data_IF_241589678681
#
_entry.id   IF_241589678681
#
_cell.length_a   1.000
_cell.length_b   1.000
_cell.length_c   1.000
_cell.angle_alpha   90.00
_cell.angle_beta   90.00
_cell.angle_gamma   90.00
#
_symmetry.space_group_name_H-M   'P 1'
#
loop_
_entity.id
_entity.type
_entity.pdbx_description
1 polymer ?
#
# COMPACT_ATOMS: atom_id res chain seq x y z
N UNK A 1 2.31 -20.32 -3.84
CA UNK A 1 2.09 -19.24 -3.19
C UNK A 1 0.95 -18.81 -2.60
N UNK A 2 1.15 -18.70 -1.35
CA UNK A 2 -0.20 -18.70 -0.45
C UNK A 2 -1.06 -17.34 -1.53
N UNK A 3 -2.29 -17.42 -1.35
CA UNK A 3 -3.19 -16.26 -2.14
C UNK A 3 -3.72 -15.08 -0.86
N UNK A 4 -3.50 -15.94 0.09
CA UNK A 4 -4.14 -15.03 1.70
C UNK A 4 -2.88 -15.04 2.66
N UNK A 5 -2.75 -13.89 3.33
CA UNK A 5 -2.18 -13.44 4.63
C UNK A 5 -3.35 -14.22 5.29
N UNK A 6 -2.12 -15.31 6.17
CA UNK A 6 -2.94 -15.73 7.89
C UNK A 6 -3.10 -14.96 8.57
N UNK A 7 -4.54 -15.60 8.83
CA UNK A 7 -5.65 -14.54 9.78
C UNK A 7 -5.04 -14.60 11.21
N UNK A 8 -3.73 -15.93 11.72
CA UNK A 8 -3.25 -15.68 13.15
C UNK A 8 -2.00 -14.95 12.72
N UNK A 9 -1.50 -14.29 11.58
CA UNK A 9 -0.14 -13.70 11.41
C UNK A 9 -0.54 -12.47 12.47
N UNK A 10 0.77 -12.39 12.97
CA UNK A 10 0.69 -10.81 13.82
C UNK A 10 2.09 -10.20 13.14
N UNK A 11 1.84 -8.76 13.61
CA UNK A 11 2.56 -7.81 13.05
C UNK A 11 3.67 -7.54 14.39
N UNK A 12 4.96 -7.28 14.40
CA UNK A 12 5.60 -6.62 15.12
C UNK A 12 5.50 -5.34 15.84
N UNK A 13 4.66 -4.72 14.68
CA UNK A 13 4.19 -3.17 14.32
C UNK A 13 2.92 -3.21 15.48
N UNK A 14 3.19 -2.00 16.36
CA UNK A 14 1.58 -2.56 17.28
C UNK A 14 0.76 -1.95 16.37
N UNK A 15 -0.69 -2.50 16.84
CA UNK A 15 -2.21 -2.63 16.14
C UNK A 15 -3.01 -2.63 17.81
N UNK A 16 -3.64 -1.48 17.27
CA UNK A 16 -4.99 -2.05 18.05
C UNK A 16 -5.95 -2.41 17.25
N UNK A 17 -6.57 -3.28 18.45
CA UNK A 17 -7.75 -4.59 17.89
C UNK A 17 -8.90 -3.79 17.17
N UNK A 18 -8.98 -2.26 17.48
CA UNK A 18 -10.16 -1.52 16.57
C UNK A 18 -9.75 -1.00 15.50
N UNK A 19 -8.07 -1.55 14.55
CA UNK A 19 -7.43 -1.01 13.55
C UNK A 19 -8.23 -1.54 12.47
N UNK A 20 -8.49 -1.15 11.63
CA UNK A 20 -9.06 -1.53 10.16
C UNK A 20 -7.56 -2.07 9.38
N UNK A 21 -6.80 -1.58 10.02
CA UNK A 21 -4.84 -2.16 9.47
C UNK A 21 -4.63 -2.96 9.92
N UNK A 22 -4.59 -4.22 10.63
CA UNK A 22 -4.09 -5.45 10.88
C UNK A 22 -2.90 -5.52 9.37
N UNK A 23 -1.88 -6.30 9.77
CA UNK A 23 -1.53 -7.07 8.81
C UNK A 23 -1.87 -7.98 7.67
N UNK A 24 -3.02 -8.30 7.66
CA UNK A 24 -3.87 -8.92 6.91
C UNK A 24 -4.16 -8.18 5.86
N UNK A 25 -4.52 -6.62 6.30
CA UNK A 25 -4.79 -5.75 5.33
C UNK A 25 -3.71 -4.39 4.94
N UNK A 26 -3.12 -5.23 3.92
CA UNK A 26 -2.17 -4.22 3.41
C UNK A 26 -2.28 -2.99 2.47
N UNK A 27 -2.84 -1.57 2.71
CA UNK A 27 -3.55 -0.81 1.66
C UNK A 27 -2.19 -0.34 0.88
N UNK A 28 -2.48 -0.03 -0.38
CA UNK A 28 -1.31 0.97 -1.06
C UNK A 28 -2.20 2.49 -1.29
N UNK A 29 -1.16 3.04 -0.88
CA UNK A 29 -1.22 4.83 -1.00
C UNK A 29 -0.55 5.47 -1.79
N UNK A 30 -0.58 6.87 -1.92
CA UNK A 30 0.33 7.74 -1.95
C UNK A 30 0.22 8.96 -0.92
N UNK A 31 1.22 9.75 -0.71
CA UNK A 31 1.47 11.27 0.47
C UNK A 31 2.60 11.58 0.07
N UNK A 32 2.62 12.78 0.86
CA UNK A 32 3.87 13.59 1.32
C UNK A 32 4.45 12.90 2.82
N UNK A 33 5.96 12.53 2.66
CA UNK A 33 6.44 12.36 4.06
C UNK A 33 6.99 13.42 4.57
N UNK A 34 7.50 13.50 5.98
CA UNK A 34 7.68 14.77 6.24
C UNK A 34 9.07 15.55 6.24
N UNK A 35 9.89 15.12 5.00
CA UNK A 35 10.82 15.69 4.34
C UNK A 35 10.09 16.36 3.18
N UNK A 36 9.03 16.18 2.99
CA UNK A 36 8.16 16.99 1.53
C UNK A 36 8.06 16.48 0.50
N UNK A 37 8.46 14.69 0.94
CA UNK A 37 8.47 14.20 -0.82
C UNK A 37 7.42 13.50 -0.84
N UNK A 38 6.65 13.34 -2.05
CA UNK A 38 5.94 12.41 -2.29
C UNK A 38 6.35 11.16 -2.58
N UNK A 39 5.88 10.34 -1.94
CA UNK A 39 5.99 8.72 -2.24
C UNK A 39 4.61 7.76 -2.15
N UNK A 40 5.10 6.87 -2.38
CA UNK A 40 4.24 5.33 -2.52
C UNK A 40 4.31 4.78 -1.03
N UNK A 41 2.92 4.47 -0.47
CA UNK A 41 3.09 4.39 0.78
C UNK A 41 2.11 2.37 1.35
N UNK A 42 2.60 2.40 2.24
CA UNK A 42 0.88 1.38 2.94
C UNK A 42 1.79 1.40 4.32
N UNK A 43 0.44 1.06 4.86
CA UNK A 43 0.29 0.69 6.17
C UNK A 43 -0.41 -0.40 7.03
N UNK A 44 0.11 -0.23 8.59
CA UNK A 44 0.06 -1.45 9.17
C UNK A 44 -0.64 -0.75 10.84
N UNK A 45 -1.72 -1.07 11.19
CA UNK A 45 -1.59 0.17 12.25
C UNK A 45 -1.58 1.61 11.63
N UNK A 46 -1.48 2.05 12.97
CA UNK A 46 -0.73 3.64 12.54
C UNK A 46 0.56 4.17 12.06
N UNK A 47 1.39 3.03 11.69
CA UNK A 47 2.56 3.08 11.32
C UNK A 47 2.39 3.36 9.18
N UNK A 48 2.76 3.97 8.98
CA UNK A 48 2.82 4.32 7.48
C UNK A 48 4.14 4.06 7.41
N UNK A 49 4.26 2.84 5.99
CA UNK A 49 5.86 2.27 5.47
C UNK A 49 6.17 3.12 4.19
N UNK A 50 7.45 3.77 4.15
CA UNK A 50 7.78 4.58 2.68
C UNK A 50 8.29 2.64 1.79
N UNK A 51 7.48 2.67 0.67
CA UNK A 51 7.58 1.97 -0.51
C UNK A 51 8.58 1.99 -0.98
N UNK A 52 8.95 3.54 -1.58
CA UNK A 52 10.15 3.89 -2.18
C UNK A 52 11.39 3.15 -1.52
N UNK A 53 11.37 3.04 -0.43
CA UNK A 53 12.83 3.20 0.43
C UNK A 53 12.92 0.97 0.17
N UNK A 54 11.70 0.70 0.69
CA UNK A 54 12.16 -1.21 1.02
C UNK A 54 12.59 -1.30 -0.59
N UNK A 55 11.93 -0.86 -2.11
CA UNK A 55 12.28 -1.27 -3.07
C UNK A 55 13.71 -0.48 -3.48
N UNK A 56 14.05 0.47 -2.85
CA UNK A 56 15.66 0.87 -3.13
C UNK A 56 16.52 0.00 -2.31
N UNK A 57 16.35 -0.76 -1.37
CA UNK A 57 16.75 -1.59 -0.35
C UNK A 57 16.96 -3.35 -1.06
N UNK A 58 16.40 -3.34 -2.04
CA UNK A 58 15.90 -4.92 -2.63
C UNK A 58 14.79 -6.09 -2.27
N UNK A 59 14.42 -5.09 -1.36
CA UNK A 59 13.11 -6.04 -0.54
C UNK A 59 12.51 -6.65 -1.50
N UNK A 60 11.73 -6.22 -2.66
CA UNK A 60 11.20 -6.38 -3.72
C UNK A 60 11.99 -7.17 -5.08
N UNK A 61 13.20 -7.54 -5.05
CA UNK A 61 14.04 -8.10 -5.93
C UNK A 61 13.23 -9.43 -6.49
N UNK A 62 12.70 -10.41 -5.87
CA UNK A 62 11.65 -11.63 -5.99
C UNK A 62 10.21 -11.26 -6.24
N UNK A 63 9.73 -10.26 -6.53
CA UNK A 63 8.47 -10.24 -6.49
C UNK A 63 7.95 -9.70 -8.07
N UNK A 64 8.78 -9.65 -8.78
CA UNK A 64 8.94 -9.78 -10.26
C UNK A 64 8.72 -7.63 -10.95
N UNK A 65 8.83 -6.81 -10.11
CA UNK A 65 9.13 -5.53 -10.11
C UNK A 65 9.57 -5.03 -11.45
N UNK A 66 8.89 -3.95 -12.51
CA UNK A 66 9.87 -3.44 -13.24
C UNK A 66 10.64 -2.58 -11.63
N UNK A 67 11.92 -2.35 -12.25
CA UNK A 67 12.70 -1.33 -11.38
C UNK A 67 11.94 0.41 -11.58
N UNK A 68 11.79 1.49 -10.08
CA UNK A 68 11.50 2.26 -9.66
C UNK A 68 9.59 2.24 -9.84
N UNK A 69 9.11 1.03 -9.36
CA UNK A 69 8.06 1.16 -9.50
C UNK A 69 7.48 1.87 -8.25
N UNK A 70 7.54 1.55 -7.21
CA UNK A 70 7.47 2.67 -6.02
C UNK A 70 8.15 4.17 -5.77
N UNK A 71 9.29 4.00 -6.99
CA UNK A 71 10.02 5.46 -6.81
C UNK A 71 9.60 6.44 -8.10
N UNK A 72 8.03 6.74 -7.54
CA UNK A 72 7.00 7.59 -8.35
C UNK A 72 6.33 8.38 -6.98
N UNK A 73 5.15 9.07 -7.83
CA UNK A 73 4.36 9.97 -6.95
C UNK A 73 3.29 9.30 -6.55
N UNK A 74 3.18 8.70 -7.78
CA UNK A 74 1.40 7.72 -7.59
C UNK A 74 2.04 6.14 -7.55
N UNK A 75 0.42 5.45 -7.33
CA UNK A 75 0.64 3.91 -7.88
C UNK A 75 0.36 3.27 -9.49
N UNK A 76 0.41 4.60 -10.05
CA UNK A 76 0.26 3.68 -11.60
C UNK A 76 1.32 3.03 -12.05
N UNK A 77 2.71 2.90 -12.12
CA UNK A 77 3.33 2.15 -12.62
C UNK A 77 3.03 0.74 -11.61
N UNK A 78 2.75 0.52 -10.35
CA UNK A 78 2.24 -0.60 -9.65
C UNK A 78 1.11 -1.06 -10.24
N UNK A 79 0.09 -0.44 -10.40
CA UNK A 79 -1.05 -1.05 -10.84
C UNK A 79 -1.26 -1.27 -12.28
N UNK A 80 0.33 -1.37 -13.42
CA UNK A 80 0.06 -1.89 -14.58
C UNK A 80 0.24 -2.69 -14.79
N UNK A 81 1.31 -3.66 -13.25
CA UNK A 81 1.58 -5.16 -13.03
C UNK A 81 0.34 -5.72 -13.07
N UNK A 82 0.29 -7.21 -13.15
CA UNK A 82 -0.51 -8.40 -12.81
C UNK A 82 -0.45 -8.64 -11.48
N UNK A 83 -1.73 -9.29 -10.93
CA UNK A 83 -2.15 -9.86 -9.75
C UNK A 83 -0.83 -10.65 -9.03
N UNK A 84 -0.23 -11.36 -9.97
CA UNK A 84 0.64 -12.43 -9.16
C UNK A 84 1.83 -11.47 -8.43
N UNK A 85 1.74 -10.15 -9.08
CA UNK A 85 3.13 -9.01 -8.70
C UNK A 85 2.71 -8.74 -7.65
N UNK A 86 1.06 -7.60 -7.51
CA UNK A 86 0.57 -7.28 -6.50
C UNK A 86 0.78 -8.49 -5.33
N UNK A 87 0.77 -9.32 -5.26
CA UNK A 87 0.20 -10.36 -4.30
C UNK A 87 2.31 -10.61 -4.09
N UNK A 88 2.89 -10.86 -4.43
CA UNK A 88 4.50 -11.25 -4.14
C UNK A 88 4.74 -9.85 -3.32
N UNK A 89 4.33 -8.60 -3.73
CA UNK A 89 4.62 -7.37 -2.96
C UNK A 89 3.84 -7.50 -1.49
N UNK A 90 2.70 -7.97 -1.88
CA UNK A 90 1.47 -8.39 0.19
C UNK A 90 2.34 -9.08 0.31
N UNK A 91 2.72 -10.37 0.23
CA UNK A 91 3.49 -11.38 1.15
C UNK A 91 4.75 -10.86 1.60
N UNK A 92 5.55 -10.42 1.01
CA UNK A 92 6.56 -9.91 1.18
C UNK A 92 6.50 -8.42 2.61
N UNK A 93 6.10 -7.68 2.26
CA UNK A 93 5.28 -6.65 3.41
C UNK A 93 5.08 -7.18 4.51
N UNK A 94 4.11 -8.38 4.26
CA UNK A 94 3.38 -9.44 5.32
C UNK A 94 4.79 -9.50 5.82
N UNK A 95 5.76 -10.72 5.15
CA UNK A 95 6.81 -11.61 5.87
C UNK A 95 7.93 -10.91 6.77
N UNK A 96 8.00 -9.35 5.91
CA UNK A 96 9.51 -8.29 6.85
C UNK A 96 8.92 -7.95 7.92
N UNK A 97 7.43 -7.49 8.02
CA UNK A 97 6.67 -6.92 9.59
C UNK A 97 5.85 -8.02 9.75
N UNK A 98 6.58 -9.04 9.80
CA UNK A 98 5.66 -10.31 10.97
C UNK A 98 6.78 -10.39 12.18
N UNK A 99 6.03 -10.61 13.02
CA UNK A 99 6.96 -11.15 14.17
C UNK A 99 7.67 -12.20 14.45
N UNK A 100 7.66 -13.04 13.60
CA UNK A 100 8.37 -14.23 12.94
C UNK A 100 9.91 -13.25 12.54
N UNK A 101 9.73 -12.56 11.67
CA UNK A 101 10.93 -11.72 11.30
C UNK A 101 11.52 -11.13 12.33
N UNK A 102 12.84 -11.32 13.46
CA UNK A 102 13.37 -11.03 14.10
C UNK A 102 14.59 -10.46 13.74
N UNK A 103 15.21 -10.35 12.87
CA UNK A 103 16.28 -9.96 12.14
C UNK A 103 16.05 -8.36 11.63
N UNK A 104 14.58 -8.39 10.52
CA UNK A 104 14.14 -7.12 10.57
C UNK A 104 13.77 -6.39 11.62
N UNK A 105 12.87 -6.57 12.24
CA UNK A 105 12.29 -6.29 13.57
C UNK A 105 13.35 -5.43 14.78
N UNK A 106 14.54 -6.00 14.72
CA UNK A 106 15.89 -5.39 15.21
C UNK A 106 16.60 -4.14 14.45
N UNK A 107 16.42 -4.14 13.23
CA UNK A 107 16.99 -3.49 12.08
C UNK A 107 16.30 -1.70 12.46
N UNK A 108 16.73 -1.20 14.16
CA UNK A 108 15.89 0.14 14.46
C UNK A 108 16.38 1.41 13.25
N UNK A 109 17.21 1.17 12.88
CA UNK A 109 18.03 2.18 11.91
C UNK A 109 17.51 2.39 10.49
N UNK A 110 17.26 1.00 10.16
CA UNK A 110 16.43 1.03 9.05
C UNK A 110 15.21 1.73 8.61
N UNK A 111 14.46 0.75 10.42
CA UNK A 111 12.96 1.22 10.19
C UNK A 111 12.49 2.20 10.38
N UNK A 112 13.48 3.19 11.37
CA UNK A 112 13.54 4.80 11.49
C UNK A 112 13.31 5.76 9.80
N UNK A 113 13.82 5.49 9.25
CA UNK A 113 13.96 5.85 7.65
C UNK A 113 12.44 5.57 6.87
N UNK A 114 12.12 4.14 6.93
CA UNK A 114 10.92 4.09 6.32
C UNK A 114 9.99 3.68 7.24
N UNK A 115 9.50 4.24 8.25
CA UNK A 115 8.55 4.16 8.89
C UNK A 115 8.17 5.18 9.94
N UNK A 116 6.67 5.79 9.21
CA UNK A 116 6.38 7.04 10.07
C UNK A 116 4.92 7.11 10.70
N UNK A 117 4.59 7.92 11.73
CA UNK A 117 3.20 7.65 12.10
C UNK A 117 2.25 8.48 11.47
N UNK A 118 0.89 7.82 10.89
CA UNK A 118 -0.15 8.30 9.97
C UNK A 118 -0.53 9.83 10.22
N UNK A 119 -0.26 10.40 11.70
CA UNK A 119 -0.79 11.69 11.82
C UNK A 119 0.60 12.44 11.20
N UNK A 120 1.06 12.13 11.05
CA UNK A 120 2.51 13.47 10.36
C UNK A 120 2.70 13.10 8.62
N UNK A 121 1.52 12.27 7.76
CA UNK A 121 1.52 11.93 6.46
C UNK A 121 0.30 13.07 5.66
N UNK A 122 0.34 13.72 5.09
CA UNK A 122 -0.71 14.17 4.39
C UNK A 122 -0.65 13.09 3.18
N UNK A 123 -2.25 12.75 3.21
CA UNK A 123 -2.21 11.51 2.22
C UNK A 123 -3.18 12.01 0.96
N UNK A 124 -2.39 11.47 -0.06
CA UNK A 124 -2.24 12.30 -1.41
C UNK A 124 -3.38 11.56 -2.24
N UNK A 125 -4.00 11.56 -3.64
CA UNK A 125 -4.61 10.94 -4.32
C UNK A 125 -3.52 9.75 -4.91
N UNK A 126 -3.68 9.08 -4.55
CA UNK A 126 -2.45 7.48 -5.39
C UNK A 126 -2.72 7.47 -6.38
N UNK A 127 -3.22 7.76 -7.00
CA UNK A 127 -3.22 7.30 -9.18
C UNK A 127 -3.46 9.18 -9.97
N UNK A 128 -2.76 8.87 -11.58
CA UNK A 128 -3.37 9.55 -11.86
C UNK A 128 -4.49 9.36 -12.70
N UNK A 129 -5.79 9.85 -12.82
CA UNK A 129 -6.98 9.70 -13.16
C UNK A 129 -6.10 9.68 -14.65
N UNK A 130 -7.00 8.52 -16.02
CA UNK A 130 -6.84 8.97 -17.09
C UNK A 130 -8.16 9.55 -17.99
N UNK A 131 -9.10 8.64 -18.65
CA UNK A 131 -10.25 8.85 -18.83
C UNK A 131 -11.32 8.08 -18.36
N UNK A 132 -12.25 9.17 -17.79
CA UNK A 132 -13.43 8.87 -17.41
C UNK A 132 -14.72 7.84 -18.18
N UNK A 133 -15.39 7.11 -17.21
CA UNK A 133 -16.59 6.19 -18.32
C UNK A 133 -17.63 6.34 -16.98
N UNK A 134 -19.03 6.64 -17.44
CA UNK A 134 -20.16 6.47 -16.53
C UNK A 134 -21.16 5.68 -17.83
N UNK A 135 -21.90 5.27 -17.26
CA UNK A 135 -22.96 4.37 -17.41
C UNK A 135 -23.99 4.39 -16.41
N UNK A 136 -25.27 4.24 -16.57
CA UNK A 136 -26.52 3.70 -16.08
C UNK A 136 -26.56 2.80 -15.38
N UNK A 137 -26.39 2.24 -14.28
CA UNK A 137 -26.26 0.64 -13.94
C UNK A 137 -27.82 0.37 -13.26
N UNK A 138 -28.70 1.40 -13.38
CA UNK A 138 -30.25 0.84 -13.06
C UNK A 138 -31.27 1.66 -14.35
N UNK A 139 -32.77 1.28 -14.60
CA UNK A 139 -33.28 1.92 -15.35
C UNK A 139 -33.92 3.21 -14.71
N UNK A 140 -34.34 2.77 -13.50
CA UNK A 140 -34.67 4.23 -12.58
C UNK A 140 -33.40 4.95 -12.49
N UNK A 141 -31.95 5.17 -12.60
CA UNK A 141 -31.63 5.65 -12.32
C UNK A 141 -31.30 6.63 -14.00
N UNK A 142 -31.59 5.90 -15.27
CA UNK A 142 -31.38 5.78 -16.65
C UNK A 142 -33.02 7.08 -16.44
N UNK A 143 -33.77 6.69 -15.96
CA UNK A 143 -35.41 7.22 -16.22
C UNK A 143 -35.35 9.10 -15.40
N UNK A 144 -34.65 8.89 -14.00
CA UNK A 144 -34.61 9.91 -13.35
C UNK A 144 -33.69 11.15 -14.11
N UNK A 145 -32.41 10.47 -14.72
CA UNK A 145 -31.39 11.59 -15.45
C UNK A 145 -31.98 12.01 -16.51
N UNK A 146 -32.71 11.21 -17.32
CA UNK A 146 -33.69 11.73 -18.41
C UNK A 146 -34.42 12.79 -18.48
N UNK A 147 -34.97 12.68 -17.63
CA UNK A 147 -36.45 13.42 -16.94
C UNK A 147 -35.81 14.73 -16.95
N UNK A 148 -34.40 15.31 -16.58
CA UNK A 148 -33.63 16.19 -16.08
C UNK A 148 -33.74 17.31 -17.58
N UNK A 149 -33.76 16.33 -18.41
CA UNK A 149 -33.19 17.16 -20.15
C UNK A 149 -34.14 17.24 -20.85
#
# INVERSE_FOLDING_TARGET
MKYVIDSKLESFLPVSQQSDFPIQNIPFGAGTWPSGEKVCLTRIGDTVINLSLIEKNDFFQHCGLKKHTFNQNTLNTFLSHKKPIWRAVRNTIAEIFSKGNKEFEKNIDFRKKIECDISKISIEMPINIGDYTDFYASKEHATNVGSMF
#
